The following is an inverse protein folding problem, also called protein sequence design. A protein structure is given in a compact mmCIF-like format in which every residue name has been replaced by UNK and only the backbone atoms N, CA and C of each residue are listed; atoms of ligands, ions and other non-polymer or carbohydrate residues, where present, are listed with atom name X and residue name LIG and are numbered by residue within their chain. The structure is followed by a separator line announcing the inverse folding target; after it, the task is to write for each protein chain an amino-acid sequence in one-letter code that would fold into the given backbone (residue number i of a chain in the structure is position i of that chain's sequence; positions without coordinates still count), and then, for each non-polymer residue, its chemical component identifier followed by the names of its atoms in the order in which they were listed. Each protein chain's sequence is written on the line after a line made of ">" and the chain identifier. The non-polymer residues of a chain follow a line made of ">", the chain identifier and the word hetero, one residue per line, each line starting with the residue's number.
data_IF_780577418606
#
_entry.id   IF_780577418606
#
_cell.length_a   1.000
_cell.length_b   1.000
_cell.length_c   1.000
_cell.angle_alpha   90.00
_cell.angle_beta   90.00
_cell.angle_gamma   90.00
#
_symmetry.space_group_name_H-M   'P 1'
#
loop_
_entity.id
_entity.type
_entity.pdbx_description
1 polymer ?
#
# COMPACT_ATOMS: atom_id res chain seq x y z
N UNK A 1 9.56 -17.02 3.07
CA UNK A 1 10.49 -16.13 2.11
C UNK A 1 9.96 -15.01 1.44
N UNK A 2 9.98 -14.04 1.78
CA UNK A 2 9.11 -13.06 1.65
C UNK A 2 9.12 -12.74 0.21
N UNK A 3 7.79 -12.34 -0.40
CA UNK A 3 7.37 -12.37 -1.93
C UNK A 3 8.03 -10.84 -2.36
N UNK A 4 8.43 -11.30 -3.49
CA UNK A 4 8.70 -9.68 -3.76
C UNK A 4 8.03 -9.43 -5.19
N UNK A 5 7.73 -8.20 -5.41
CA UNK A 5 6.86 -7.69 -6.62
C UNK A 5 7.97 -6.92 -7.44
N UNK A 6 7.62 -7.11 -9.03
CA UNK A 6 8.34 -5.67 -9.92
C UNK A 6 7.83 -5.05 -10.04
N UNK A 7 8.01 -4.23 -10.01
CA UNK A 7 6.89 -2.61 -10.39
C UNK A 7 8.17 -1.71 -11.58
N UNK A 8 8.03 -1.14 -11.88
CA UNK A 8 7.61 -0.01 -12.24
C UNK A 8 7.58 1.42 -11.94
N UNK A 9 8.54 2.40 -11.73
CA UNK A 9 8.21 3.38 -10.76
C UNK A 9 7.93 4.59 -11.58
N UNK A 10 6.58 4.96 -11.39
CA UNK A 10 6.01 6.08 -12.53
C UNK A 10 5.92 6.99 -11.90
N UNK A 11 6.72 7.43 -10.88
CA UNK A 11 7.03 8.97 -10.28
C UNK A 11 8.33 8.65 -9.48
N UNK A 12 8.98 9.44 -9.13
CA UNK A 12 10.51 9.60 -8.17
C UNK A 12 9.29 9.38 -6.93
N UNK A 13 10.21 8.11 -6.20
CA UNK A 13 9.81 7.04 -4.59
C UNK A 13 10.78 7.17 -3.76
N UNK A 14 11.14 7.13 -3.13
CA UNK A 14 11.97 6.55 -1.65
C UNK A 14 11.78 5.73 -1.42
N UNK A 15 12.69 4.34 -1.55
CA UNK A 15 12.96 3.23 -1.25
C UNK A 15 14.34 2.92 -0.45
N UNK A 16 13.59 2.84 0.74
CA UNK A 16 14.84 2.17 1.76
C UNK A 16 15.85 3.62 2.16
N UNK A 17 15.13 4.56 1.85
CA UNK A 17 16.07 5.84 1.88
C UNK A 17 17.04 6.37 0.70
N UNK A 18 16.75 5.21 -0.72
CA UNK A 18 17.26 5.57 -1.87
C UNK A 18 15.89 6.46 -2.87
N UNK A 19 16.54 7.36 -3.60
CA UNK A 19 15.66 8.44 -4.52
C UNK A 19 15.45 7.37 -5.90
N UNK A 20 14.53 6.80 -6.08
CA UNK A 20 14.36 5.70 -7.43
C UNK A 20 13.34 6.78 -8.39
N UNK A 21 13.98 6.84 -9.39
CA UNK A 21 13.31 7.83 -10.46
C UNK A 21 12.77 7.01 -11.37
N UNK A 22 11.75 7.93 -11.88
CA UNK A 22 10.46 7.51 -12.40
C UNK A 22 11.00 6.19 -14.24
N UNK A 23 10.67 5.41 -14.33
CA UNK A 23 10.89 4.57 -15.42
C UNK A 23 12.23 3.49 -15.02
N UNK A 24 12.34 3.39 -13.62
CA UNK A 24 13.13 2.52 -13.12
C UNK A 24 12.45 1.05 -12.90
N UNK A 25 12.42 -0.18 -13.28
CA UNK A 25 12.43 -1.17 -12.66
C UNK A 25 12.65 -1.12 -11.46
N UNK A 26 12.14 -1.61 -10.56
CA UNK A 26 12.43 -2.65 -9.14
C UNK A 26 11.80 -3.44 -8.30
N UNK A 27 12.35 -4.18 -7.69
CA UNK A 27 11.92 -5.62 -7.06
C UNK A 27 11.80 -4.76 -5.33
N UNK A 28 10.44 -4.81 -5.22
CA UNK A 28 10.04 -4.16 -3.93
C UNK A 28 9.23 -5.70 -3.07
N UNK A 29 9.48 -5.94 -1.87
CA UNK A 29 8.81 -6.12 -1.01
C UNK A 29 6.56 -6.13 -1.59
N UNK A 30 6.12 -7.20 -1.33
CA UNK A 30 4.66 -7.36 -1.90
C UNK A 30 4.19 -5.94 -1.33
N UNK A 31 4.18 -6.14 0.05
CA UNK A 31 3.19 -5.13 1.08
C UNK A 31 3.79 -3.37 0.44
N UNK A 32 5.05 -3.43 0.13
CA UNK A 32 5.65 -1.97 -0.21
C UNK A 32 5.06 -1.48 -1.73
N UNK A 33 5.25 -2.45 -2.21
CA UNK A 33 5.21 -2.79 -3.97
C UNK A 33 3.64 -2.22 -3.91
N UNK A 34 2.32 -3.05 -3.18
CA UNK A 34 0.96 -3.03 -3.05
C UNK A 34 0.31 -1.22 -2.78
N UNK A 35 1.27 -0.97 -2.21
CA UNK A 35 1.61 0.54 -1.12
C UNK A 35 1.58 1.58 -1.79
N UNK A 36 2.65 1.48 -2.99
CA UNK A 36 2.90 2.39 -3.87
C UNK A 36 2.27 1.95 -4.90
N UNK A 37 1.38 1.01 -5.47
CA UNK A 37 0.66 0.64 -6.62
C UNK A 37 -0.56 1.50 -5.99
N UNK A 38 -1.34 1.72 -5.20
CA UNK A 38 -2.75 1.87 -4.61
C UNK A 38 -2.10 3.82 -4.45
N UNK A 39 -0.98 4.12 -3.75
CA UNK A 39 -0.26 5.47 -4.07
C UNK A 39 -0.17 6.11 -5.75
N UNK A 40 -0.23 5.04 -6.87
CA UNK A 40 -0.20 5.69 -8.32
C UNK A 40 1.27 5.48 -8.78
N UNK A 41 1.95 5.49 -7.54
CA UNK A 41 3.65 5.72 -7.90
C UNK A 41 4.40 4.78 -7.89
N UNK A 42 3.69 3.58 -8.70
CA UNK A 42 4.55 2.14 -9.31
C UNK A 42 3.50 2.08 -9.84
N UNK A 43 3.61 0.91 -11.35
CA UNK A 43 3.26 0.54 -12.22
C UNK A 43 3.57 -1.21 -11.89
N UNK A 44 2.61 -2.17 -12.03
CA UNK A 44 2.82 -3.64 -11.96
C UNK A 44 3.36 -3.78 -13.38
N UNK A 45 4.74 -4.52 -13.64
CA UNK A 45 5.30 -4.79 -15.32
C UNK A 45 4.44 -6.48 -15.56
N UNK A 46 3.77 -6.06 -16.74
CA UNK A 46 2.84 -7.36 -17.10
C UNK A 46 4.19 -8.63 -17.57
N UNK A 47 4.64 -9.24 -16.80
CA UNK A 47 5.47 -10.37 -16.83
C UNK A 47 5.26 -10.95 -15.19
N UNK A 48 5.89 -10.16 -14.85
CA UNK A 48 5.61 -10.39 -12.87
C UNK A 48 4.73 -11.36 -12.33
N UNK A 49 4.44 -11.98 -12.89
CA UNK A 49 3.14 -12.86 -12.90
C UNK A 49 2.66 -12.55 -11.13
N UNK A 50 1.89 -12.21 -10.49
CA UNK A 50 1.02 -11.58 -9.37
C UNK A 50 -0.20 -12.48 -9.55
N UNK A 51 -0.22 -13.45 -9.01
CA UNK A 51 -1.60 -14.30 -8.67
C UNK A 51 -2.24 -13.40 -7.76
N UNK A 52 -3.15 -12.49 -7.99
CA UNK A 52 -3.68 -11.71 -7.06
C UNK A 52 -4.82 -12.55 -6.83
N UNK A 53 -4.93 -13.53 -6.03
CA UNK A 53 -5.88 -14.77 -6.04
C UNK A 53 -4.89 -15.64 -4.18
N UNK A 54 -4.19 -15.03 -3.87
CA UNK A 54 -4.00 -15.47 -2.67
C UNK A 54 -4.16 -14.42 -1.47
N UNK A 55 -5.34 -14.62 -1.14
CA UNK A 55 -5.84 -13.85 0.11
C UNK A 55 -5.17 -12.43 0.32
N UNK A 56 -5.88 -11.70 0.69
CA UNK A 56 -5.40 -10.23 0.76
C UNK A 56 -6.34 -10.37 2.14
N UNK A 57 -5.97 -11.10 2.67
CA UNK A 57 -6.33 -10.66 4.28
C UNK A 57 -5.57 -9.17 4.77
N UNK A 58 -6.00 -8.77 4.56
CA UNK A 58 -5.30 -7.06 5.14
C UNK A 58 -5.42 -7.27 5.98
N UNK A 59 -4.44 -7.29 6.70
CA UNK A 59 -3.97 -7.71 7.82
C UNK A 59 -4.79 -6.25 8.69
N UNK A 60 -5.99 -6.90 9.66
CA UNK A 60 -6.49 -6.08 10.50
C UNK A 60 -5.48 -5.03 11.22
N UNK A 61 -4.51 -5.55 11.58
CA UNK A 61 -3.84 -4.94 12.83
C UNK A 61 -3.02 -3.82 11.91
N UNK A 62 -2.59 -4.15 10.14
CA UNK A 62 -2.39 -2.83 9.45
C UNK A 62 -3.31 -1.94 9.55
N UNK A 63 -4.49 -2.01 9.28
CA UNK A 63 -5.58 -0.90 9.17
C UNK A 63 -5.83 -0.62 10.19
N UNK A 64 -5.90 -0.57 11.26
CA UNK A 64 -6.07 0.06 12.69
C UNK A 64 -4.75 0.88 12.74
N UNK A 65 -3.76 0.48 12.76
CA UNK A 65 -2.66 1.31 12.48
C UNK A 65 -2.59 2.34 11.63
N UNK A 66 -3.19 2.12 10.65
CA UNK A 66 -2.81 3.60 9.52
C UNK A 66 -4.10 4.51 9.65
N UNK A 67 -5.79 3.63 10.55
CA UNK A 67 -6.31 4.99 11.25
C UNK A 67 -5.66 5.68 12.28
N UNK A 68 -4.62 5.00 13.04
CA UNK A 68 -4.63 5.70 14.48
C UNK A 68 -3.26 6.22 14.11
N UNK A 69 -2.51 6.46 12.82
CA UNK A 69 -1.65 7.05 12.41
C UNK A 69 -2.46 8.56 11.86
N UNK A 70 -3.73 8.61 11.60
CA UNK A 70 -4.49 9.50 10.66
C UNK A 70 -5.28 10.36 12.06
N UNK A 71 -4.74 9.74 13.01
CA UNK A 71 -5.68 10.35 14.69
C UNK A 71 -6.55 10.03 14.74
N UNK A 72 -7.14 8.70 13.94
CA UNK A 72 -8.72 8.25 14.32
C UNK A 72 -8.51 7.15 15.52
N UNK A 73 -9.53 6.66 16.13
CA UNK A 73 -9.34 5.46 16.61
C UNK A 73 -10.12 4.13 16.48
N UNK A 74 -9.46 3.20 16.24
CA UNK A 74 -10.35 2.21 15.61
C UNK A 74 -11.04 1.71 16.92
N UNK A 75 -12.38 1.03 15.78
CA UNK A 75 -13.03 0.20 17.36
C UNK A 75 -13.37 -1.61 17.06
N UNK A 76 -13.31 -2.19 17.85
CA UNK A 76 -13.03 -3.57 17.81
C UNK A 76 -14.41 -4.06 16.95
N UNK A 77 -15.63 -3.22 17.07
CA UNK A 77 -17.03 -3.76 16.28
C UNK A 77 -16.65 -3.92 14.84
N UNK A 78 -15.57 -2.69 14.02
CA UNK A 78 -15.67 -2.70 12.74
C UNK A 78 -15.27 -3.78 12.11
N UNK A 79 -15.66 -3.69 10.99
CA UNK A 79 -15.34 -4.62 10.13
C UNK A 79 -13.97 -4.08 9.08
N UNK A 80 -13.01 -4.79 8.57
CA UNK A 80 -12.25 -4.60 7.62
C UNK A 80 -12.90 -3.38 6.65
N UNK A 81 -13.91 -4.02 6.45
CA UNK A 81 -14.29 -3.50 4.60
C UNK A 81 -14.54 -1.69 5.86
N UNK A 82 -15.26 -1.56 6.61
CA UNK A 82 -15.96 -0.40 7.37
C UNK A 82 -14.07 0.85 7.88
N UNK A 83 -13.08 0.03 8.74
CA UNK A 83 -11.81 0.47 8.56
C UNK A 83 -11.24 1.18 7.92
N UNK A 84 -11.36 0.37 6.14
CA UNK A 84 -10.78 0.80 5.48
C UNK A 84 -11.43 1.89 4.91
N UNK A 85 -13.02 2.15 4.83
CA UNK A 85 -13.84 3.23 4.33
C UNK A 85 -13.29 4.47 5.04
N UNK A 86 -12.99 4.02 6.48
CA UNK A 86 -12.58 5.47 7.25
C UNK A 86 -10.91 5.76 7.38
N UNK A 87 -10.29 5.07 7.13
CA UNK A 87 -9.12 5.63 6.99
C UNK A 87 -9.34 6.41 5.41
N UNK A 88 -9.89 6.11 4.43
CA UNK A 88 -10.06 6.93 3.05
C UNK A 88 -10.34 8.43 3.42
N UNK A 89 -12.08 8.33 4.66
CA UNK A 89 -12.24 9.48 4.48
C UNK A 89 -11.52 10.27 5.38
N UNK A 90 -10.57 9.99 6.24
CA UNK A 90 -9.79 10.60 6.79
C UNK A 90 -8.20 11.34 6.54
N UNK A 91 -8.44 10.25 5.27
CA UNK A 91 -6.62 10.55 4.79
C UNK A 91 -7.48 12.06 3.88
N UNK A 92 -8.41 11.86 3.34
CA UNK A 92 -9.09 12.90 2.53
C UNK A 92 -9.60 14.27 3.36
N UNK A 93 -9.76 14.02 4.68
CA UNK A 93 -9.72 15.17 5.66
C UNK A 93 -8.43 15.42 6.14
N UNK A 94 -6.87 15.18 6.01
CA UNK A 94 -5.92 15.50 6.60
C UNK A 94 -4.91 16.02 5.44
N UNK A 95 -5.57 15.47 4.01
CA UNK A 95 -4.71 16.12 3.03
C UNK A 95 -5.95 17.52 2.77
N UNK A 96 -6.85 18.40 3.35
CA UNK A 96 -7.00 19.30 2.92
C UNK A 96 -6.94 20.17 3.92
#
# INVERSE_FOLDING_TARGET
>A
MGKVMQVIVSSAVVVDGEIVRPGREVSLPEGIAISLLKRGKVKVLPGGGVDVSEDISEDREALEAEYKELGGRPQDEWSDDELIRRIDERREKVEK
#
